data_IF_805839355093
#
_entry.id   IF_805839355093
#
_cell.length_a   1.000
_cell.length_b   1.000
_cell.length_c   1.000
_cell.angle_alpha   90.00
_cell.angle_beta   90.00
_cell.angle_gamma   90.00
#
_symmetry.space_group_name_H-M   'P 1'
#
loop_
_entity.id
_entity.type
_entity.pdbx_description
1 polymer ?
#
# COMPACT_ATOMS: atom_id res chain seq x y z
N UNK A 1 -14.72 28.64 -12.53
CA UNK A 1 -15.43 27.50 -10.70
C UNK A 1 -14.16 26.86 -10.59
N UNK A 2 -13.17 26.62 -11.02
CA UNK A 2 -11.91 25.85 -10.48
C UNK A 2 -11.02 26.51 -9.35
N UNK A 3 -10.97 27.79 -9.39
CA UNK A 3 -9.74 28.39 -8.59
C UNK A 3 -10.07 28.13 -6.49
N UNK A 4 -11.48 28.26 -6.33
CA UNK A 4 -11.94 27.92 -5.11
C UNK A 4 -11.94 26.36 -3.86
N UNK A 5 -12.24 25.81 -4.84
CA UNK A 5 -11.61 24.30 -4.94
C UNK A 5 -10.27 23.89 -4.13
N UNK A 6 -9.23 24.17 -5.38
CA UNK A 6 -7.97 24.14 -5.22
C UNK A 6 -7.43 25.08 -4.01
N UNK A 7 -7.82 26.24 -3.75
CA UNK A 7 -7.72 26.53 -2.80
C UNK A 7 -7.96 25.87 -1.22
N UNK A 8 -8.81 25.16 -1.16
CA UNK A 8 -9.27 24.47 -0.23
C UNK A 8 -8.40 23.08 0.38
N UNK A 9 -8.28 22.40 -0.97
CA UNK A 9 -7.32 21.42 -0.42
C UNK A 9 -5.50 21.78 -0.24
N UNK A 10 -5.26 22.87 -0.93
CA UNK A 10 -3.93 23.15 -0.58
C UNK A 10 -4.12 23.97 0.73
N UNK A 11 -5.35 24.92 1.11
CA UNK A 11 -5.11 25.03 2.62
C UNK A 11 -4.91 24.59 3.16
N UNK A 12 -5.80 22.69 3.55
CA UNK A 12 -5.77 21.60 4.28
C UNK A 12 -4.51 20.83 4.48
N UNK A 13 -3.72 20.73 3.00
CA UNK A 13 -2.38 20.44 2.90
C UNK A 13 -1.15 21.04 3.84
N UNK A 14 -1.36 22.40 3.50
CA UNK A 14 -0.78 23.20 4.34
C UNK A 14 -0.68 23.70 5.50
N UNK A 15 -2.32 23.62 5.78
CA UNK A 15 -2.60 23.55 7.28
C UNK A 15 -1.81 21.94 8.56
N UNK A 16 -1.98 21.09 7.50
CA UNK A 16 -1.22 19.89 7.93
C UNK A 16 0.73 19.79 8.60
N UNK A 17 0.46 20.38 7.32
CA UNK A 17 2.43 20.46 6.70
C UNK A 17 2.81 21.41 7.66
N UNK A 18 2.38 22.57 8.31
CA UNK A 18 2.81 23.62 8.63
C UNK A 18 3.04 24.96 7.98
N UNK A 19 2.87 24.49 6.34
CA UNK A 19 2.75 25.57 5.24
C UNK A 19 2.06 26.19 5.05
N UNK A 20 2.41 27.04 4.31
CA UNK A 20 0.83 27.99 3.56
C UNK A 20 0.52 27.26 2.24
N UNK A 21 -0.60 27.33 1.95
CA UNK A 21 -1.25 27.19 0.65
C UNK A 21 -0.25 27.78 -0.72
N UNK A 22 0.44 28.96 -0.46
CA UNK A 22 0.99 29.90 -1.47
C UNK A 22 2.39 28.89 -1.35
N UNK A 23 3.02 28.27 -0.53
CA UNK A 23 4.22 27.82 -0.18
C UNK A 23 3.80 26.47 -1.38
N UNK A 24 2.49 25.67 -1.08
CA UNK A 24 2.61 24.31 -2.06
C UNK A 24 2.16 24.90 -3.06
N UNK A 25 1.13 26.08 -3.45
CA UNK A 25 1.45 26.48 -4.98
C UNK A 25 2.42 26.60 -6.05
N UNK A 26 3.65 27.38 -4.66
CA UNK A 26 5.06 27.53 -5.58
C UNK A 26 5.73 26.63 -5.83
N UNK A 27 5.70 24.96 -5.11
CA UNK A 27 6.79 24.15 -5.16
C UNK A 27 6.12 23.17 -6.50
N UNK A 28 4.80 23.05 -6.16
CA UNK A 28 3.78 21.70 -6.95
C UNK A 28 3.18 22.69 -8.05
N UNK A 29 2.76 23.65 -7.99
CA UNK A 29 2.11 24.63 -9.57
C UNK A 29 0.82 24.58 -9.16
N UNK A 30 0.42 22.98 -9.23
CA UNK A 30 -1.32 22.50 -8.89
C UNK A 30 -1.35 21.61 -7.73
N UNK A 31 -3.07 21.14 -7.41
CA UNK A 31 -3.36 20.00 -6.65
C UNK A 31 -2.97 18.67 -7.92
N UNK A 32 -2.91 19.03 -8.66
CA UNK A 32 -2.67 17.94 -10.02
C UNK A 32 -0.94 17.30 -9.57
N UNK A 33 0.13 18.50 -9.42
CA UNK A 33 1.37 18.42 -9.51
C UNK A 33 1.68 18.08 -7.67
N UNK A 34 1.13 18.17 -6.81
CA UNK A 34 1.45 17.82 -5.63
C UNK A 34 0.96 16.61 -5.70
N UNK A 35 0.10 15.66 -5.72
CA UNK A 35 -0.23 14.45 -6.14
C UNK A 35 0.26 13.74 -7.03
N UNK A 36 1.01 14.23 -8.21
CA UNK A 36 1.74 13.68 -9.10
C UNK A 36 3.17 13.11 -8.16
N UNK A 37 4.30 14.36 -7.22
CA UNK A 37 4.66 14.40 -6.20
C UNK A 37 4.81 13.13 -5.49
N UNK A 38 3.73 13.14 -4.76
CA UNK A 38 3.20 11.72 -3.80
C UNK A 38 3.00 10.64 -4.44
N UNK A 39 2.68 10.56 -5.57
CA UNK A 39 2.36 9.13 -6.10
C UNK A 39 4.04 8.80 -6.49
N UNK A 40 5.07 9.57 -7.09
CA UNK A 40 6.44 9.72 -7.24
C UNK A 40 7.09 8.80 -6.34
N UNK A 41 7.00 9.99 -4.98
CA UNK A 41 7.37 9.39 -3.79
C UNK A 41 7.16 8.12 -3.02
N UNK A 42 5.81 8.32 -3.35
CA UNK A 42 4.96 6.80 -2.63
C UNK A 42 5.51 5.62 -3.03
N UNK A 43 6.10 5.79 -4.85
CA UNK A 43 6.53 4.54 -5.59
C UNK A 43 8.09 4.26 -4.86
N UNK A 44 9.06 5.42 -4.99
CA UNK A 44 9.89 5.07 -4.54
C UNK A 44 10.12 4.56 -3.26
N UNK A 45 8.84 4.38 -2.00
CA UNK A 45 9.40 3.80 -0.77
C UNK A 45 8.58 2.63 -0.04
N UNK A 46 7.50 2.55 -2.04
CA UNK A 46 6.69 1.30 -1.54
C UNK A 46 6.98 0.33 -1.17
N UNK A 47 8.40 -0.16 -1.32
CA UNK A 47 9.43 -1.65 -0.37
C UNK A 47 9.62 -1.56 1.13
N UNK A 48 9.54 0.04 1.16
CA UNK A 48 10.32 0.27 2.73
C UNK A 48 9.42 -0.22 4.03
N UNK A 49 8.38 -0.60 4.29
CA UNK A 49 7.17 -1.39 4.88
C UNK A 49 8.24 -2.66 5.18
N UNK A 50 7.85 -3.41 4.25
CA UNK A 50 8.17 -5.03 3.66
C UNK A 50 9.87 -4.86 4.23
N UNK A 51 10.92 -3.60 3.97
CA UNK A 51 12.08 -4.26 4.36
C UNK A 51 12.29 -3.94 5.39
N UNK A 52 11.92 -2.71 6.19
CA UNK A 52 11.55 -2.38 8.11
C UNK A 52 10.94 -3.52 8.55
N UNK A 53 10.35 -4.38 8.12
CA UNK A 53 9.40 -5.71 8.98
C UNK A 53 10.22 -6.84 9.03
N UNK A 54 10.85 -6.78 7.61
CA UNK A 54 12.16 -8.22 7.33
C UNK A 54 13.05 -8.06 8.44
N UNK A 55 13.95 -6.79 8.43
CA UNK A 55 14.66 -6.53 9.34
C UNK A 55 14.36 -6.43 10.64
N UNK A 56 13.41 -6.17 11.28
CA UNK A 56 12.78 -6.44 12.65
C UNK A 56 12.29 -7.56 13.32
N UNK A 57 12.06 -8.80 12.15
CA UNK A 57 11.17 -10.04 12.63
C UNK A 57 12.52 -11.45 12.30
N UNK A 58 12.94 -11.91 13.02
CA UNK A 58 13.56 -13.01 12.14
C UNK A 58 13.03 -14.36 11.16
N UNK A 59 11.53 -14.44 11.60
CA UNK A 59 10.76 -15.12 10.60
C UNK A 59 10.35 -14.44 9.44
N UNK A 60 10.88 -14.34 8.27
CA UNK A 60 10.33 -13.72 6.67
C UNK A 60 8.36 -14.27 6.88
N UNK A 61 7.92 -15.04 7.51
CA UNK A 61 6.60 -14.95 7.42
C UNK A 61 5.82 -13.83 8.51
N UNK A 62 6.31 -13.76 9.67
CA UNK A 62 6.08 -12.70 10.45
C UNK A 62 6.45 -11.68 9.84
N UNK A 63 7.59 -11.26 9.74
CA UNK A 63 7.82 -10.16 8.76
C UNK A 63 6.25 -9.60 7.60
N UNK A 64 6.14 -10.83 7.12
CA UNK A 64 4.76 -10.41 5.98
C UNK A 64 3.55 -10.05 6.97
N UNK A 65 3.34 -10.75 7.45
CA UNK A 65 2.28 -10.31 8.83
C UNK A 65 1.94 -9.37 9.24
N UNK A 66 3.42 -8.51 9.75
CA UNK A 66 3.59 -7.58 10.52
C UNK A 66 3.88 -6.01 9.06
N UNK A 67 3.98 -6.46 8.22
CA UNK A 67 3.75 -5.55 6.87
C UNK A 67 2.76 -5.52 6.39
N UNK A 68 1.95 -6.98 6.34
CA UNK A 68 0.04 -6.55 6.48
C UNK A 68 -0.59 -5.84 7.32
N UNK A 69 -0.08 -6.23 8.81
CA UNK A 69 -0.89 -5.39 9.68
C UNK A 69 -0.73 -3.64 9.65
N UNK A 70 0.87 -3.30 9.24
CA UNK A 70 0.93 -2.42 9.09
C UNK A 70 0.19 -1.28 8.21
N UNK A 71 0.11 -2.00 7.06
CA UNK A 71 -1.17 -1.52 5.61
C UNK A 71 -2.36 -1.43 6.51
N UNK A 72 -3.28 -2.54 7.00
CA UNK A 72 -4.36 -2.92 7.56
C UNK A 72 -4.77 -1.77 8.24
N UNK A 73 -3.72 -0.90 8.88
CA UNK A 73 -3.91 -0.04 10.37
C UNK A 73 -4.05 1.19 9.53
N UNK A 74 -3.22 1.58 8.12
CA UNK A 74 -3.78 2.93 7.37
C UNK A 74 -4.89 2.94 6.32
N UNK A 75 -5.62 1.72 6.31
CA UNK A 75 -7.00 1.43 5.92
C UNK A 75 -8.29 1.19 6.96
N UNK A 76 -8.23 1.58 8.41
CA UNK A 76 -9.02 1.10 9.34
C UNK A 76 -10.29 1.76 8.70
N UNK A 77 -10.47 2.53 8.44
CA UNK A 77 -11.68 3.32 8.38
C UNK A 77 -12.05 3.92 6.92
N UNK A 78 -13.66 3.31 6.49
CA UNK A 78 -14.34 3.81 5.42
C UNK A 78 -13.91 4.94 4.47
N UNK A 79 -13.52 6.17 5.33
CA UNK A 79 -12.61 7.52 5.02
C UNK A 79 -11.63 7.41 4.18
N UNK A 80 -10.37 6.73 4.67
CA UNK A 80 -9.58 6.26 4.20
C UNK A 80 -9.37 4.87 3.52
N UNK A 81 -10.31 4.18 3.07
CA UNK A 81 -10.86 3.33 1.87
C UNK A 81 -11.01 4.40 0.49
N UNK A 82 -12.14 4.90 1.02
CA UNK A 82 -12.62 6.08 0.03
C UNK A 82 -11.56 6.91 -0.66
N UNK A 83 -10.15 7.11 0.32
CA UNK A 83 -9.30 7.77 -0.46
C UNK A 83 -8.18 7.36 -1.03
N UNK A 84 -8.14 5.77 -0.88
CA UNK A 84 -7.36 5.40 -1.34
C UNK A 84 -7.99 5.29 -2.43
N UNK A 85 -9.13 4.33 -2.88
CA UNK A 85 -9.69 4.37 -4.33
C UNK A 85 -10.13 5.21 -5.28
N UNK A 86 -10.10 6.78 -4.79
CA UNK A 86 -10.00 8.16 -5.72
C UNK A 86 -8.20 8.14 -5.88
N UNK A 87 -7.85 7.83 -5.17
CA UNK A 87 -6.47 7.45 -5.81
C UNK A 87 -5.73 6.69 -6.93
N UNK A 88 -7.01 5.03 -6.68
CA UNK A 88 -6.42 4.36 -7.92
C UNK A 88 -7.48 4.39 -8.88
N UNK A 89 -8.20 5.11 -8.71
CA UNK A 89 -9.59 6.38 -10.04
C UNK A 89 -8.16 6.66 -10.91
N UNK A 90 -7.86 7.85 -10.34
CA UNK A 90 -6.26 8.61 -11.04
C UNK A 90 -5.49 7.59 -11.70
N UNK A 91 -4.93 6.62 -10.87
CA UNK A 91 -3.80 6.08 -11.14
C UNK A 91 -3.99 5.24 -12.55
N UNK A 92 -5.45 5.09 -12.69
CA UNK A 92 -5.89 4.42 -14.05
C UNK A 92 -6.38 5.39 -14.66
N UNK A 93 -6.93 6.74 -14.61
CA UNK A 93 -7.57 7.94 -15.50
C UNK A 93 -5.97 8.64 -16.07
N UNK A 94 -5.06 8.47 -15.78
CA UNK A 94 -4.30 9.49 -15.76
C UNK A 94 -2.42 8.93 -16.33
N UNK A 95 -2.38 9.07 -17.79
CA UNK A 95 -1.31 8.46 -18.01
C UNK A 95 0.12 8.71 -17.21
N UNK A 96 0.32 9.82 -16.59
CA UNK A 96 1.89 10.17 -15.45
C UNK A 96 1.27 9.16 -13.88
N UNK A 97 0.40 9.37 -14.03
CA UNK A 97 -0.22 8.50 -12.62
C UNK A 97 0.35 6.54 -12.05
N UNK A 98 0.04 6.57 -13.41
CA UNK A 98 -0.08 4.91 -13.70
C UNK A 98 1.22 4.55 -14.08
N UNK A 99 2.02 5.64 -14.18
CA UNK A 99 3.87 4.98 -14.48
C UNK A 99 4.16 4.99 -13.10
N UNK A 100 3.95 5.85 -12.08
CA UNK A 100 4.07 5.61 -10.37
C UNK A 100 3.09 4.47 -9.99
N UNK A 101 2.36 4.07 -10.09
CA UNK A 101 1.51 2.83 -9.89
C UNK A 101 2.32 1.43 -10.01
N UNK A 102 2.34 2.06 -11.25
CA UNK A 102 3.10 0.40 -12.10
C UNK A 102 4.36 0.08 -11.18
N UNK A 103 5.42 1.39 -10.98
CA UNK A 103 6.83 1.32 -10.05
C UNK A 103 6.12 1.04 -8.78
N UNK A 104 5.44 1.66 -8.18
CA UNK A 104 4.91 1.05 -7.03
C UNK A 104 4.61 -0.54 -6.98
N UNK A 105 3.68 -0.79 -7.56
CA UNK A 105 3.19 -2.57 -7.83
C UNK A 105 4.40 -3.59 -7.97
N UNK A 106 5.27 -3.01 -8.76
CA UNK A 106 7.04 -3.53 -9.15
C UNK A 106 7.42 -3.70 -7.99
N UNK A 107 7.48 -2.74 -6.93
CA UNK A 107 8.40 -2.72 -5.86
C UNK A 107 7.52 -3.29 -4.75
N UNK A 108 6.50 -3.82 -4.60
CA UNK A 108 5.69 -4.47 -3.46
C UNK A 108 5.87 -6.12 -4.09
N UNK A 109 5.81 -6.12 -5.40
CA UNK A 109 5.74 -7.63 -5.88
C UNK A 109 7.44 -7.99 -5.36
N UNK A 110 8.29 -7.02 -5.67
CA UNK A 110 9.94 -7.94 -5.78
C UNK A 110 9.81 -7.69 -4.06
N UNK A 111 9.46 -7.06 -3.02
CA UNK A 111 9.93 -6.96 -1.93
C UNK A 111 8.73 -8.35 -1.11
N UNK A 112 7.81 -8.51 -1.37
CA UNK A 112 6.77 -9.90 -1.15
C UNK A 112 7.98 -10.94 -2.08
N UNK A 113 8.09 -11.28 -2.90
CA UNK A 113 9.01 -12.19 -3.51
C UNK A 113 9.65 -12.38 -3.02
N UNK A 114 10.83 -11.34 -2.72
CA UNK A 114 11.78 -11.44 -1.61
C UNK A 114 11.75 -12.25 -0.18
N UNK A 115 10.68 -11.39 0.56
CA UNK A 115 10.17 -12.52 1.86
C UNK A 115 9.64 -13.95 1.78
N UNK A 116 8.75 -14.01 0.23
CA UNK A 116 8.39 -15.37 0.51
C UNK A 116 9.72 -16.57 -0.16
N UNK A 117 10.58 -15.82 -1.14
CA UNK A 117 11.70 -16.65 -1.09
C UNK A 117 13.05 -17.02 0.13
N UNK A 118 12.85 -15.90 0.80
CA UNK A 118 13.34 -16.20 2.35
C UNK A 118 12.74 -16.91 3.25
N UNK A 119 11.68 -16.69 3.33
CA UNK A 119 10.83 -18.08 3.89
C UNK A 119 10.62 -19.53 3.49
N UNK A 120 11.22 -19.80 2.47
CA UNK A 120 11.19 -21.10 1.61
C UNK A 120 12.87 -21.46 2.12
N UNK A 121 13.60 -20.34 1.97
CA UNK A 121 15.25 -20.75 2.48
C UNK A 121 15.40 -21.41 4.13
N UNK A 122 14.84 -20.10 4.78
CA UNK A 122 14.53 -20.71 6.22
C UNK A 122 13.42 -22.13 6.56
N UNK A 123 12.73 -22.58 5.40
CA UNK A 123 12.40 -23.72 5.67
C UNK A 123 10.76 -23.60 6.29
N UNK A 124 10.65 -22.54 6.59
CA UNK A 124 9.22 -22.10 6.77
C UNK A 124 8.04 -22.23 6.06
N UNK A 125 8.45 -22.47 4.63
CA UNK A 125 7.56 -22.44 3.35
C UNK A 125 8.18 -23.95 2.44
N UNK A 126 7.52 -24.79 2.26
CA UNK A 126 8.14 -25.84 1.42
C UNK A 126 8.83 -25.64 0.15
N UNK A 127 10.24 -26.47 0.24
CA UNK A 127 11.13 -26.34 -0.88
C UNK A 127 10.58 -26.18 -2.28
N UNK A 128 9.34 -26.77 -2.52
CA UNK A 128 8.97 -26.92 -3.97
C UNK A 128 7.74 -25.46 -4.02
N UNK A 129 8.14 -24.48 -3.00
CA UNK A 129 7.06 -23.01 -3.04
C UNK A 129 7.28 -22.68 -4.42
N UNK A 130 6.81 -22.17 -5.05
CA UNK A 130 6.65 -20.77 -6.04
C UNK A 130 7.04 -19.77 -5.33
N UNK A 131 7.55 -18.97 -5.29
CA UNK A 131 7.86 -17.74 -4.54
C UNK A 131 7.40 -16.52 -5.33
N UNK A 132 7.15 -16.35 -6.61
CA UNK A 132 6.93 -15.34 -7.17
C UNK A 132 5.25 -15.34 -7.24
N UNK A 133 4.64 -16.84 -7.53
CA UNK A 133 3.38 -17.09 -7.39
C UNK A 133 2.55 -16.82 -5.99
N UNK A 134 3.31 -17.32 -5.13
CA UNK A 134 3.11 -16.85 -3.76
C UNK A 134 2.91 -15.57 -3.43
N UNK A 135 4.24 -14.58 -3.66
CA UNK A 135 3.68 -13.36 -3.41
C UNK A 135 3.20 -12.39 -3.98
N UNK A 136 2.34 -12.55 -5.54
CA UNK A 136 1.30 -12.28 -6.04
C UNK A 136 0.01 -12.80 -5.24
N UNK A 137 -0.24 -13.78 -4.96
CA UNK A 137 -1.24 -14.53 -4.55
C UNK A 137 -1.36 -13.81 -3.14
N UNK A 138 -0.49 -13.49 -1.71
CA UNK A 138 -0.72 -12.92 -0.95
C UNK A 138 -0.90 -11.29 -1.36
N UNK A 139 -0.51 -10.74 -2.50
CA UNK A 139 -0.57 -9.04 -2.62
C UNK A 139 -2.22 -9.19 -3.13
N UNK A 140 -2.73 -10.19 -3.93
CA UNK A 140 -4.01 -10.11 -4.60
C UNK A 140 -4.94 -10.36 -3.42
N UNK A 141 -4.50 -11.20 -1.86
CA UNK A 141 -5.49 -11.25 -0.91
C UNK A 141 -5.18 -10.13 -0.08
N UNK A 142 -4.31 -9.62 0.03
CA UNK A 142 -4.30 -8.12 1.49
C UNK A 142 -5.20 -7.47 0.93
N UNK A 143 -5.27 -6.72 -0.71
CA UNK A 143 -6.00 -5.98 -1.40
C UNK A 143 -7.42 -5.97 -1.48
N UNK A 144 -7.28 -7.63 -1.78
CA UNK A 144 -9.41 -7.91 -1.85
C UNK A 144 -9.94 -8.16 -0.38
N UNK A 145 -9.05 -8.73 0.44
CA UNK A 145 -9.46 -8.74 1.93
C UNK A 145 -10.05 -6.84 2.44
N UNK A 146 -8.91 -6.27 2.22
CA UNK A 146 -9.18 -4.75 2.77
C UNK A 146 -10.66 -4.22 1.65
N UNK A 147 -10.70 -4.25 0.49
CA UNK A 147 -11.48 -3.95 -0.14
C UNK A 147 -12.72 -4.32 0.57
N UNK A 148 -12.94 -5.76 0.63
CA UNK A 148 -14.29 -6.72 1.00
C UNK A 148 -14.68 -6.51 2.17
N UNK A 149 -13.46 -5.86 3.04
CA UNK A 149 -14.19 -5.40 4.75
C UNK A 149 -14.53 -4.01 4.61
N UNK A 150 -13.71 -3.08 3.81
CA UNK A 150 -14.55 -1.62 3.80
C UNK A 150 -15.83 -1.65 3.44
N UNK A 151 -16.36 -2.58 2.35
CA UNK A 151 -17.54 -2.53 1.68
C UNK A 151 -18.52 -3.12 2.82
N UNK A 152 -18.39 -4.18 3.00
CA UNK A 152 -18.72 -4.77 4.18
C UNK A 152 -19.31 -4.20 5.76
N UNK A 153 -18.17 -3.87 6.09
CA UNK A 153 -18.07 -3.29 7.64
C UNK A 153 -17.81 -4.16 8.53
N UNK A 154 -17.44 -5.23 8.14
CA UNK A 154 -16.98 -6.61 9.07
C UNK A 154 -15.72 -6.34 9.61
N UNK A 155 -15.80 -6.66 11.46
CA UNK A 155 -14.55 -6.96 12.01
C UNK A 155 -13.80 -5.72 12.07
N UNK A 156 -12.38 -6.25 12.52
CA UNK A 156 -10.97 -5.43 12.36
C UNK A 156 -10.15 -5.98 11.15
N UNK A 157 -9.68 -4.64 10.31
CA UNK A 157 -9.39 -5.28 9.25
C UNK A 157 -7.68 -5.74 9.00
N UNK A 158 -7.22 -5.21 10.51
CA UNK A 158 -5.73 -6.26 10.52
C UNK A 158 -6.47 -7.63 11.31
N UNK A 159 -7.20 -8.02 12.05
CA UNK A 159 -7.59 -9.56 12.30
C UNK A 159 -7.98 -9.73 10.92
N UNK A 160 -8.90 -9.63 10.05
CA UNK A 160 -9.59 -10.45 9.06
C UNK A 160 -8.50 -10.53 8.09
N UNK A 161 -7.44 -9.54 7.86
CA UNK A 161 -6.38 -9.64 6.78
C UNK A 161 -5.78 -10.94 7.35
N UNK A 162 -5.28 -10.89 8.85
CA UNK A 162 -4.44 -11.73 9.32
C UNK A 162 -4.69 -13.00 8.83
N UNK A 163 -5.96 -13.24 9.11
CA UNK A 163 -7.06 -14.71 9.29
C UNK A 163 -6.57 -14.78 7.44
N UNK A 164 -6.75 -13.86 6.57
CA UNK A 164 -7.02 -14.09 4.93
C UNK A 164 -5.88 -14.56 4.53
N UNK A 165 -4.62 -14.43 5.06
CA UNK A 165 -3.50 -14.26 4.54
C UNK A 165 -2.85 -15.71 5.38
N UNK A 166 -3.16 -16.00 6.62
CA UNK A 166 -2.60 -17.21 7.24
C UNK A 166 -3.19 -18.43 6.42
N UNK A 167 -4.73 -18.33 6.12
CA UNK A 167 -5.15 -18.79 5.79
C UNK A 167 -4.99 -19.72 4.34
N UNK A 168 -4.34 -18.54 3.62
CA UNK A 168 -3.55 -18.82 2.10
C UNK A 168 -2.44 -19.52 2.07
N UNK A 169 -1.54 -19.15 3.48
CA UNK A 169 0.04 -19.47 3.48
C UNK A 169 -0.58 -21.28 4.23
N UNK A 170 -1.53 -21.46 4.67
CA UNK A 170 -1.83 -22.72 5.14
C UNK A 170 -1.78 -23.75 4.14
N UNK A 171 -2.37 -23.56 3.29
CA UNK A 171 -2.81 -24.42 2.32
C UNK A 171 -1.66 -25.13 1.27
N UNK A 172 -0.41 -24.19 1.40
CA UNK A 172 0.65 -24.41 0.63
C UNK A 172 1.39 -25.36 1.62
N UNK A 173 1.68 -25.30 3.29
CA UNK A 173 2.51 -25.70 4.16
C UNK A 173 1.55 -27.50 4.23
#
# INVERSE_FOLDING_TARGET
MNGRILLHILAHVGAEAGVSPATLSQRFGSKRGLLLAFAADAAADAAAPYRRARAAYDSPLAALHAAADEFAGHMSTPEEMANRLGMLQLDLSDPEFRVHAAENTRAVDAALQELCSDAVTEGELPSGTDGSRLARAVQITIDGSLLRGALTGDGDPAALLYDDVDHLLRRIL
#
